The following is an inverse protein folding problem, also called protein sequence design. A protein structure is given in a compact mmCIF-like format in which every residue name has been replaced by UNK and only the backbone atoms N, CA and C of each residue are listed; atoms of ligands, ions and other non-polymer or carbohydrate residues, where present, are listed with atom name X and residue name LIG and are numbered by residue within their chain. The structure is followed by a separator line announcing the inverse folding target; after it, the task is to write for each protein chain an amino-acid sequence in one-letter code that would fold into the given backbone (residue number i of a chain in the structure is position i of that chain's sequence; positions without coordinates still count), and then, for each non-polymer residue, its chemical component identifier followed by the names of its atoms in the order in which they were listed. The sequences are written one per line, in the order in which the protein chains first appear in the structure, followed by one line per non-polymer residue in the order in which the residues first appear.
data_IF_984970829196
#
_entry.id   IF_984970829196
#
_cell.length_a   1.000
_cell.length_b   1.000
_cell.length_c   1.000
_cell.angle_alpha   90.00
_cell.angle_beta   90.00
_cell.angle_gamma   90.00
#
_symmetry.space_group_name_H-M   'P 1'
#
loop_
_entity.id
_entity.type
_entity.pdbx_description
1 polymer ?
#
# COMPACT_ATOMS: atom_id res chain seq x y z
N UNK A 1 -26.80 -2.16 22.96
CA UNK A 1 -25.62 -1.90 23.83
C UNK A 1 -24.04 -2.63 22.91
N UNK A 2 -23.64 -1.40 22.74
CA UNK A 2 -22.57 -1.61 21.83
C UNK A 2 -21.76 -2.99 22.09
N UNK A 3 -21.53 -3.92 20.94
CA UNK A 3 -20.89 -5.16 20.85
C UNK A 3 -19.47 -4.40 21.10
N UNK A 4 -18.31 -5.07 21.97
CA UNK A 4 -16.86 -4.60 22.20
C UNK A 4 -16.38 -5.21 20.82
N UNK A 5 -15.37 -4.50 20.41
CA UNK A 5 -14.24 -5.46 19.53
C UNK A 5 -13.44 -5.28 20.36
N UNK A 6 -12.72 -7.03 20.04
CA UNK A 6 -11.78 -7.28 20.90
C UNK A 6 -10.45 -7.04 20.51
N UNK A 7 -10.45 -7.34 19.41
CA UNK A 7 -9.80 -6.96 18.13
C UNK A 7 -9.76 -6.84 17.04
N UNK A 8 -9.03 -5.73 15.62
CA UNK A 8 -9.70 -5.76 14.39
C UNK A 8 -8.43 -5.39 13.46
N UNK A 9 -8.38 -5.91 13.01
CA UNK A 9 -7.35 -5.22 11.61
C UNK A 9 -7.78 -4.75 10.24
N UNK A 10 -7.06 -3.80 9.81
CA UNK A 10 -7.82 -3.61 8.09
C UNK A 10 -6.13 -3.29 7.56
N UNK A 11 -6.58 -3.50 6.19
CA UNK A 11 -5.70 -3.29 5.18
C UNK A 11 -6.03 -3.29 3.69
N UNK A 12 -4.71 -3.27 3.14
CA UNK A 12 -5.44 -3.77 1.03
C UNK A 12 -4.56 -4.78 0.68
N UNK A 13 -5.37 -5.67 -0.29
CA UNK A 13 -4.68 -6.40 -0.53
C UNK A 13 -5.23 -6.91 -2.36
N UNK A 14 -4.20 -7.79 -2.80
CA UNK A 14 -4.84 -8.36 -3.80
C UNK A 14 -4.19 -9.56 -4.42
N UNK A 15 -5.12 -10.12 -5.19
CA UNK A 15 -4.95 -11.45 -5.17
C UNK A 15 -4.58 -12.26 -6.64
N UNK A 16 -3.52 -12.95 -6.74
CA UNK A 16 -2.70 -13.94 -7.99
C UNK A 16 -3.81 -13.79 -9.04
N UNK A 17 -5.27 -14.11 -9.06
CA UNK A 17 -6.57 -13.97 -10.07
C UNK A 17 -6.80 -12.79 -10.63
N UNK A 18 -6.77 -11.90 -10.04
CA UNK A 18 -6.94 -10.36 -9.95
C UNK A 18 -6.10 -9.78 -9.60
N UNK A 19 -4.31 -9.75 -10.70
CA UNK A 19 -3.87 -8.75 -10.54
C UNK A 19 -4.08 -6.84 -10.65
N UNK A 20 -5.08 -7.01 -11.22
CA UNK A 20 -5.64 -5.61 -11.60
C UNK A 20 -6.63 -5.17 -10.24
N UNK A 21 -7.24 -5.53 -9.55
CA UNK A 21 -7.92 -5.54 -8.68
C UNK A 21 -7.66 -6.00 -6.90
N UNK A 22 -7.55 -4.24 -6.81
CA UNK A 22 -7.41 -4.46 -5.11
C UNK A 22 -8.37 -4.25 -4.59
N UNK A 23 -8.38 -5.15 -3.13
CA UNK A 23 -9.19 -5.25 -2.26
C UNK A 23 -8.91 -5.05 -0.79
N UNK A 24 -10.32 -3.87 -0.47
CA UNK A 24 -9.75 -3.29 1.10
C UNK A 24 -10.43 -4.95 2.05
N UNK A 25 -9.76 -5.48 3.23
CA UNK A 25 -9.95 -6.06 3.93
C UNK A 25 -10.22 -5.78 5.06
N UNK A 26 -11.16 -6.25 6.28
CA UNK A 26 -11.51 -5.79 7.69
C UNK A 26 -11.61 -7.52 8.46
N UNK A 27 -10.79 -7.75 9.25
CA UNK A 27 -10.97 -8.86 10.57
C UNK A 27 -11.02 -8.10 11.79
N UNK A 28 -12.35 -8.68 11.92
CA UNK A 28 -12.77 -8.31 13.41
C UNK A 28 -12.78 -9.93 14.26
N UNK A 29 -12.66 -9.23 15.76
CA UNK A 29 -12.96 -10.34 16.56
C UNK A 29 -13.93 -9.71 17.18
N UNK A 30 -14.64 -10.34 18.07
CA UNK A 30 -15.48 -10.19 18.93
C UNK A 30 -16.41 -11.48 19.75
N UNK A 31 -16.09 -11.48 21.01
CA UNK A 31 -16.45 -12.81 21.63
C UNK A 31 -15.85 -14.30 21.28
N UNK A 32 -14.96 -13.91 20.85
CA UNK A 32 -14.12 -15.31 20.21
C UNK A 32 -14.75 -15.51 18.81
N UNK A 33 -15.56 -14.60 17.92
CA UNK A 33 -15.73 -15.17 16.90
C UNK A 33 -15.05 -14.22 15.62
N UNK A 34 -14.55 -14.67 15.02
CA UNK A 34 -14.08 -13.84 13.73
C UNK A 34 -14.62 -13.53 12.60
N UNK A 35 -15.13 -12.48 11.86
CA UNK A 35 -15.60 -12.26 10.99
C UNK A 35 -14.41 -11.17 10.13
N UNK A 36 -14.36 -11.75 8.55
CA UNK A 36 -13.48 -11.81 7.46
C UNK A 36 -14.68 -10.68 6.63
N UNK A 37 -14.23 -9.28 6.16
CA UNK A 37 -14.98 -8.57 4.91
C UNK A 37 -13.94 -8.46 4.24
N UNK A 38 -14.70 -8.41 2.98
CA UNK A 38 -13.70 -7.55 1.68
C UNK A 38 -14.64 -7.02 1.34
N UNK A 39 -13.65 -5.66 0.42
CA UNK A 39 -14.57 -4.34 -0.77
C UNK A 39 -13.39 -4.82 -1.47
N UNK A 40 -14.24 -5.15 -2.72
CA UNK A 40 -13.46 -4.51 -3.79
C UNK A 40 -13.92 -3.04 -4.27
N UNK A 41 -12.20 -2.64 -4.28
CA UNK A 41 -12.45 -1.08 -4.68
C UNK A 41 -12.68 -0.48 -5.74
N UNK A 42 -12.82 -1.27 -6.93
CA UNK A 42 -13.09 -0.83 -7.83
C UNK A 42 -14.94 -0.80 -8.37
N UNK A 43 -15.31 -2.05 -8.50
CA UNK A 43 -16.88 -2.14 -8.22
C UNK A 43 -17.80 -1.79 -6.88
N UNK A 44 -17.02 -1.59 -5.24
CA UNK A 44 -17.92 -1.64 -4.75
C UNK A 44 -18.66 -2.62 -3.83
N UNK A 45 -18.39 -3.37 -4.39
CA UNK A 45 -19.04 -4.97 -3.95
C UNK A 45 -18.24 -5.30 -2.59
N UNK A 46 -19.09 -5.92 -1.81
CA UNK A 46 -18.72 -6.54 -0.70
C UNK A 46 -18.93 -7.84 -0.36
N UNK A 47 -18.27 -8.51 0.34
CA UNK A 47 -18.36 -9.39 0.94
C UNK A 47 -17.91 -9.94 2.45
N UNK A 48 -18.92 -10.63 3.09
CA UNK A 48 -18.70 -11.44 4.54
C UNK A 48 -18.66 -12.94 4.71
N UNK A 49 -18.08 -13.07 5.78
CA UNK A 49 -18.15 -14.63 6.31
C UNK A 49 -19.23 -14.46 7.29
N UNK A 50 -19.66 -13.39 8.20
CA UNK A 50 -20.34 -13.26 9.10
C UNK A 50 -19.22 -13.70 10.56
N UNK A 51 -19.65 -14.01 11.50
CA UNK A 51 -19.29 -14.18 13.01
C UNK A 51 -18.93 -15.73 13.03
N UNK A 52 -18.12 -16.07 12.63
CA UNK A 52 -17.66 -17.51 12.42
C UNK A 52 -16.85 -17.65 13.88
N UNK A 53 -17.67 -18.99 14.59
CA UNK A 53 -16.71 -19.64 15.62
C UNK A 53 -15.34 -20.18 15.13
N UNK A 54 -14.07 -20.49 16.03
CA UNK A 54 -13.52 -21.83 15.95
C UNK A 54 -13.91 -22.43 15.34
N UNK A 55 -14.91 -23.30 15.96
CA UNK A 55 -14.68 -24.76 15.17
C UNK A 55 -15.55 -25.01 13.92
N UNK A 56 -15.66 -23.88 12.75
CA UNK A 56 -16.30 -23.44 11.86
C UNK A 56 -15.50 -23.57 10.80
N UNK A 57 -14.26 -23.09 11.47
CA UNK A 57 -12.61 -22.88 10.45
C UNK A 57 -11.42 -23.41 11.50
N UNK A 58 -11.47 -24.35 12.14
CA UNK A 58 -10.05 -25.27 12.92
C UNK A 58 -10.78 -26.57 13.00
N UNK A 59 -9.29 -27.11 12.56
CA UNK A 59 -9.34 -28.58 12.74
C UNK A 59 -8.40 -28.82 14.05
N UNK A 60 -8.67 -30.31 14.57
CA UNK A 60 -7.62 -30.32 15.37
C UNK A 60 -6.22 -30.17 15.41
N UNK A 61 -5.79 -30.23 14.03
CA UNK A 61 -4.48 -29.85 13.64
C UNK A 61 -3.94 -28.41 14.20
N UNK A 62 -4.98 -27.26 14.03
CA UNK A 62 -4.40 -26.00 14.26
C UNK A 62 -5.13 -25.17 14.92
N UNK A 63 -5.49 -25.38 16.06
CA UNK A 63 -6.20 -24.99 17.00
C UNK A 63 -5.09 -23.95 17.68
N UNK A 64 -5.25 -22.83 17.94
CA UNK A 64 -4.68 -21.79 18.44
C UNK A 64 -5.76 -20.49 19.17
N UNK A 65 -5.07 -19.78 19.81
CA UNK A 65 -5.80 -18.36 20.30
C UNK A 65 -6.74 -17.55 19.48
N UNK A 66 -7.79 -17.46 19.40
CA UNK A 66 -8.80 -16.30 18.24
C UNK A 66 -8.14 -15.53 17.80
N UNK A 67 -6.97 -14.60 18.75
CA UNK A 67 -6.51 -13.74 18.22
C UNK A 67 -5.19 -13.88 17.27
N UNK A 68 -4.61 -14.67 18.14
CA UNK A 68 -3.88 -15.41 16.95
C UNK A 68 -4.21 -15.61 15.61
N UNK A 69 -5.62 -16.24 15.14
CA UNK A 69 -5.89 -16.15 13.74
C UNK A 69 -6.05 -14.98 13.17
N UNK A 70 -6.60 -13.93 14.05
CA UNK A 70 -6.48 -12.56 13.25
C UNK A 70 -5.45 -12.16 12.71
N UNK A 71 -4.41 -11.62 13.54
CA UNK A 71 -2.76 -11.84 13.35
C UNK A 71 -2.50 -12.73 12.35
N UNK A 72 -3.02 -14.05 12.28
CA UNK A 72 -2.59 -14.85 11.08
C UNK A 72 -2.86 -14.77 9.51
N UNK A 73 -4.54 -14.59 9.76
CA UNK A 73 -5.27 -14.12 8.92
C UNK A 73 -4.65 -12.59 7.86
N UNK A 74 -4.48 -11.99 8.60
CA UNK A 74 -3.41 -10.35 8.23
C UNK A 74 -2.34 -10.86 7.37
N UNK A 75 -1.50 -11.64 8.10
CA UNK A 75 -0.04 -11.91 7.28
C UNK A 75 -0.58 -12.47 6.06
N UNK A 76 -1.55 -13.33 5.96
CA UNK A 76 -1.83 -14.05 4.63
C UNK A 76 -2.55 -13.08 3.68
N UNK A 77 -2.68 -11.92 4.12
CA UNK A 77 -3.93 -10.85 3.25
C UNK A 77 -2.56 -9.54 2.85
N UNK A 78 -1.67 -9.69 3.52
CA UNK A 78 -0.69 -8.89 3.61
C UNK A 78 1.20 -9.29 2.94
N UNK A 79 0.64 -10.24 2.50
CA UNK A 79 2.18 -11.22 2.24
C UNK A 79 2.34 -10.91 0.55
N UNK A 80 3.24 -10.67 0.06
CA UNK A 80 4.26 -10.16 -1.17
C UNK A 80 3.09 -11.78 -2.44
N UNK A 81 2.87 -11.18 -3.39
CA UNK A 81 1.96 -12.05 -4.30
C UNK A 81 2.65 -13.34 -5.19
N UNK A 82 4.32 -13.35 -5.02
CA UNK A 82 5.17 -13.98 -5.00
C UNK A 82 6.05 -14.70 -4.10
N UNK A 83 5.32 -14.61 -3.02
CA UNK A 83 6.15 -15.50 -1.77
C UNK A 83 6.33 -16.73 -1.51
N UNK A 84 7.60 -17.37 -2.19
CA UNK A 84 7.91 -18.43 -1.74
C UNK A 84 8.33 -18.50 -0.13
N UNK A 85 8.10 -17.94 0.50
CA UNK A 85 8.06 -18.19 2.43
C UNK A 85 6.82 -19.41 2.72
N UNK A 86 5.65 -20.00 1.47
CA UNK A 86 5.14 -20.50 2.00
C UNK A 86 3.78 -20.06 2.97
N UNK A 87 3.61 -18.73 2.65
CA UNK A 87 2.26 -18.05 2.61
C UNK A 87 1.91 -17.99 1.62
N UNK A 88 0.10 -18.38 1.67
CA UNK A 88 -0.61 -17.92 0.33
C UNK A 88 -2.09 -17.46 0.60
N UNK A 89 -2.29 -16.62 -0.35
CA UNK A 89 -4.06 -16.56 -0.55
C UNK A 89 -4.57 -16.41 -1.93
N UNK A 90 -5.65 -17.31 -1.98
CA UNK A 90 -6.42 -17.48 -3.19
C UNK A 90 -8.19 -17.09 -2.98
N UNK A 91 -8.49 -16.42 -4.07
CA UNK A 91 -9.94 -16.14 -4.07
C UNK A 91 -10.50 -16.11 -5.24
N UNK A 92 -11.56 -17.15 -5.38
CA UNK A 92 -12.32 -18.02 -6.07
C UNK A 92 -13.72 -17.24 -5.91
N UNK A 93 -14.48 -17.06 -7.42
CA UNK A 93 -15.77 -16.50 -7.16
C UNK A 93 -16.62 -18.07 -7.48
N UNK A 94 -17.75 -17.87 -6.82
CA UNK A 94 -19.07 -19.15 -6.61
C UNK A 94 -20.18 -18.86 -7.20
N UNK A 95 -20.71 -19.31 -7.24
CA UNK A 95 -22.21 -19.63 -7.80
C UNK A 95 -22.65 -18.66 -7.10
N UNK A 96 -23.94 -17.96 -7.62
CA UNK A 96 -24.59 -17.04 -6.56
C UNK A 96 -24.25 -15.50 -6.33
N UNK A 97 -22.90 -14.84 -6.60
CA UNK A 97 -22.03 -13.85 -6.16
C UNK A 97 -21.17 -13.92 -5.17
N UNK A 98 -20.90 -15.02 -4.41
CA UNK A 98 -20.49 -15.22 -3.37
C UNK A 98 -18.72 -15.71 -3.21
N UNK A 99 -18.05 -15.30 -2.61
CA UNK A 99 -16.23 -15.64 -2.85
C UNK A 99 -15.94 -16.51 -1.77
N UNK A 100 -14.93 -17.72 -2.16
CA UNK A 100 -14.25 -18.38 -1.81
C UNK A 100 -12.68 -18.15 -1.41
N UNK A 101 -12.62 -17.76 -0.02
CA UNK A 101 -11.11 -17.22 0.63
C UNK A 101 -10.44 -18.28 1.13
N UNK A 102 -9.47 -18.89 0.23
CA UNK A 102 -8.39 -19.99 0.79
C UNK A 102 -7.01 -19.26 1.18
N UNK A 103 -6.76 -19.21 2.72
CA UNK A 103 -6.00 -18.84 3.32
C UNK A 103 -4.39 -20.05 4.02
N UNK A 104 -3.70 -19.96 3.13
CA UNK A 104 -2.44 -21.15 2.96
C UNK A 104 -1.52 -20.44 3.89
N UNK A 105 -0.65 -21.49 4.95
CA UNK A 105 0.24 -21.35 5.78
C UNK A 105 0.91 -22.70 6.07
N UNK A 106 2.19 -22.18 6.09
CA UNK A 106 3.42 -23.73 5.58
C UNK A 106 4.43 -23.13 7.14
N UNK A 107 3.95 -24.06 8.08
CA UNK A 107 4.66 -23.96 9.29
C UNK A 107 5.52 -24.89 8.88
N UNK A 108 6.94 -24.86 9.97
CA UNK A 108 8.02 -25.63 10.11
C UNK A 108 8.30 -25.90 11.39
N UNK A 109 8.33 -27.01 11.89
CA UNK A 109 8.60 -27.78 13.14
C UNK A 109 9.59 -28.94 13.07
N UNK A 110 10.33 -28.72 13.86
CA UNK A 110 11.09 -29.91 13.50
C UNK A 110 12.39 -30.84 12.27
N UNK A 111 12.56 -29.73 11.32
CA UNK A 111 12.52 -30.39 10.21
C UNK A 111 11.92 -31.19 9.19
N UNK A 112 10.04 -30.89 9.95
CA UNK A 112 8.71 -31.08 8.88
C UNK A 112 8.45 -30.32 8.61
N UNK A 113 7.30 -29.72 6.89
CA UNK A 113 6.82 -29.08 6.93
C UNK A 113 5.43 -29.15 6.92
N UNK A 114 4.48 -28.82 7.91
CA UNK A 114 3.25 -28.60 7.20
C UNK A 114 2.14 -27.64 6.80
N UNK A 115 1.37 -27.76 5.77
CA UNK A 115 0.59 -27.21 5.22
C UNK A 115 -0.79 -26.73 5.52
N UNK A 116 -0.45 -25.77 6.52
CA UNK A 116 -2.20 -25.32 6.77
C UNK A 116 -3.17 -24.91 5.84
N UNK A 117 -4.34 -24.77 6.04
CA UNK A 117 -5.50 -24.03 4.94
C UNK A 117 -6.44 -23.81 6.29
N UNK A 118 -7.16 -22.67 5.82
CA UNK A 118 -8.29 -22.01 6.04
C UNK A 118 -9.44 -21.67 4.83
N UNK A 119 -10.63 -21.85 5.03
CA UNK A 119 -11.31 -21.86 3.84
C UNK A 119 -12.72 -21.28 3.86
N UNK A 120 -12.73 -20.01 4.12
CA UNK A 120 -14.32 -19.30 4.13
C UNK A 120 -14.97 -19.20 2.83
N UNK A 121 -16.13 -19.61 3.25
CA UNK A 121 -16.92 -18.48 2.34
C UNK A 121 -17.88 -17.25 2.45
N UNK A 122 -17.34 -16.32 1.83
CA UNK A 122 -17.78 -14.88 1.83
C UNK A 122 -19.34 -14.97 1.13
N UNK A 123 -20.57 -14.31 1.89
CA UNK A 123 -21.93 -13.59 1.55
C UNK A 123 -21.72 -12.63 1.05
N UNK A 124 -22.23 -12.00 -0.29
CA UNK A 124 -22.31 -10.80 -0.98
C UNK A 124 -23.32 -9.87 0.61
N UNK A 125 -22.84 -8.63 0.69
CA UNK A 125 -23.86 -7.86 0.68
C UNK A 125 -24.54 -6.70 0.38
N UNK A 126 -25.84 -6.58 0.37
CA UNK A 126 -26.42 -5.72 0.09
C UNK A 126 -25.65 -4.07 0.43
N UNK A 127 -25.03 -3.73 -0.78
CA UNK A 127 -24.14 -2.40 -0.05
C UNK A 127 -25.32 -1.16 -0.76
N UNK A 128 -25.53 0.31 0.93
CA UNK A 128 -26.71 0.89 0.07
C UNK A 128 -25.59 1.76 -0.68
N UNK A 129 -26.46 1.97 -1.30
CA UNK A 129 -25.80 3.60 -2.40
C UNK A 129 -25.20 4.51 -1.84
N UNK A 130 -25.73 4.99 -0.40
CA UNK A 130 -24.89 5.89 -0.34
C UNK A 130 -23.72 4.86 0.60
N UNK A 131 -23.21 4.59 1.18
CA UNK A 131 -22.53 3.63 1.59
C UNK A 131 -21.21 3.38 0.39
N UNK A 132 -21.92 2.92 -0.83
CA UNK A 132 -21.17 3.05 -2.54
C UNK A 132 -20.27 4.14 -2.45
N UNK A 133 -21.31 5.59 -2.15
CA UNK A 133 -20.80 6.96 -2.63
C UNK A 133 -20.06 7.07 -1.77
N UNK A 134 -20.25 6.73 -0.36
CA UNK A 134 -18.64 7.07 0.34
C UNK A 134 -17.58 6.49 0.94
N UNK A 135 -17.61 5.03 -0.17
CA UNK A 135 -16.32 4.27 -0.04
C UNK A 135 -15.80 5.21 -1.65
N UNK A 136 -16.38 5.49 -2.45
CA UNK A 136 -15.86 6.45 -3.62
C UNK A 136 -15.12 7.73 -3.43
N UNK A 137 -15.77 8.35 -2.41
CA UNK A 137 -15.61 9.75 -1.51
C UNK A 137 -14.26 9.59 -1.13
N UNK A 138 -14.20 8.38 -0.37
CA UNK A 138 -12.93 7.97 0.73
C UNK A 138 -12.07 7.83 -0.56
N UNK A 139 -11.93 6.99 -1.74
CA UNK A 139 -11.03 6.25 -2.48
C UNK A 139 -10.41 7.79 -3.13
N UNK A 140 -11.40 8.84 -3.44
CA UNK A 140 -11.26 9.55 -4.28
C UNK A 140 -10.09 10.92 -3.66
N UNK A 141 -10.74 10.99 -1.96
CA UNK A 141 -9.73 11.77 -1.03
C UNK A 141 -8.35 11.23 -1.11
N UNK A 142 -8.60 9.62 -0.93
CA UNK A 142 -6.58 9.08 -0.70
C UNK A 142 -5.84 9.30 -1.64
N UNK A 143 -6.29 9.51 -3.11
CA UNK A 143 -6.01 9.83 -4.41
C UNK A 143 -5.34 11.19 -4.49
N UNK A 144 -6.28 12.38 -4.06
CA UNK A 144 -5.96 13.77 -4.14
C UNK A 144 -5.05 14.58 -2.68
N UNK A 145 -5.02 13.33 -2.05
CA UNK A 145 -3.82 13.31 -0.62
C UNK A 145 -2.62 13.13 -1.19
N UNK A 146 -2.61 11.84 -2.13
CA UNK A 146 -1.18 11.73 -2.56
C UNK A 146 -0.66 12.45 -4.17
N UNK A 147 -1.64 12.64 -4.98
CA UNK A 147 -1.11 14.07 -5.58
C UNK A 147 -0.64 15.23 -4.89
N UNK A 148 -1.43 15.71 -4.41
CA UNK A 148 -0.90 16.66 -3.08
C UNK A 148 0.58 16.65 -2.35
N UNK A 149 0.58 15.49 -2.38
CA UNK A 149 2.36 15.07 -1.63
C UNK A 149 2.99 14.93 -2.27
N UNK A 150 2.90 14.56 -3.92
CA UNK A 150 3.24 14.47 -4.96
C UNK A 150 3.98 16.21 -5.59
N UNK A 151 3.01 16.99 -5.75
CA UNK A 151 3.08 18.28 -5.74
C UNK A 151 4.05 19.47 -5.07
N UNK A 152 3.87 18.91 -3.78
CA UNK A 152 4.69 19.12 -2.54
C UNK A 152 5.87 18.97 -2.38
N UNK A 153 6.64 17.66 -3.55
CA UNK A 153 7.70 17.03 -3.23
C UNK A 153 8.61 17.90 -4.55
N UNK A 154 7.84 17.35 -5.45
CA UNK A 154 8.24 18.61 -6.93
C UNK A 154 8.18 19.86 -6.19
N UNK A 155 7.83 20.64 -5.74
CA UNK A 155 7.94 22.14 -5.16
C UNK A 155 8.92 22.43 -4.53
N UNK A 156 9.19 20.97 -3.70
CA UNK A 156 10.60 21.03 -2.80
C UNK A 156 11.69 21.24 -3.41
N UNK A 157 11.58 19.97 -4.89
CA UNK A 157 12.79 19.94 -5.31
C UNK A 157 13.11 20.90 -6.30
N UNK A 158 12.67 21.61 -7.07
CA UNK A 158 12.72 23.17 -7.58
C UNK A 158 13.17 23.85 -6.85
N UNK A 159 12.69 24.09 -5.91
CA UNK A 159 13.21 25.23 -4.77
C UNK A 159 14.37 24.92 -4.34
N UNK A 160 15.14 23.42 -4.70
CA UNK A 160 16.74 23.46 -4.13
C UNK A 160 17.46 23.59 -5.17
N UNK A 161 16.94 23.38 -6.36
CA UNK A 161 17.98 23.45 -7.67
C UNK A 161 17.92 25.06 -7.75
N UNK A 162 16.78 25.55 -7.65
CA UNK A 162 16.97 26.96 -8.09
C UNK A 162 18.10 27.62 -6.84
N UNK A 163 18.11 27.46 -5.76
CA UNK A 163 18.83 27.71 -4.55
C UNK A 163 20.21 27.38 -4.95
N UNK A 164 20.34 26.23 -5.25
CA UNK A 164 21.83 25.48 -5.80
C UNK A 164 22.06 26.69 -7.15
N UNK A 165 21.31 27.12 -8.00
CA UNK A 165 21.90 27.71 -9.12
C UNK A 165 22.12 29.02 -8.50
N UNK A 166 21.63 29.35 -7.97
CA UNK A 166 21.86 31.20 -7.09
C UNK A 166 22.92 30.84 -6.30
N UNK A 167 23.76 29.86 -5.48
CA UNK A 167 24.50 29.77 -5.01
C UNK A 167 25.66 29.52 -5.65
N UNK A 168 25.50 28.74 -7.17
CA UNK A 168 26.59 28.55 -7.82
C UNK A 168 26.90 30.04 -8.91
N UNK A 169 25.90 30.85 -8.93
CA UNK A 169 25.96 32.19 -9.58
C UNK A 169 26.52 32.92 -8.74
N UNK A 170 26.76 33.24 -7.60
CA UNK A 170 27.14 33.88 -6.08
C UNK A 170 28.82 33.63 -5.99
N UNK A 171 29.10 32.51 -6.33
CA UNK A 171 30.05 31.52 -6.04
C UNK A 171 31.23 32.23 -7.31
N UNK A 172 30.53 32.15 -8.70
CA UNK A 172 31.20 32.75 -9.53
C UNK A 172 31.59 34.09 -9.44
N UNK A 173 30.56 34.82 -9.69
CA UNK A 173 30.36 36.23 -8.83
C UNK A 173 31.39 36.77 -7.90
N UNK A 174 31.57 36.15 -6.80
CA UNK A 174 32.72 36.54 -5.75
C UNK A 174 34.06 35.99 -6.60
N UNK A 175 34.07 34.83 -7.36
CA UNK A 175 35.14 34.69 -8.13
C UNK A 175 35.63 35.63 -8.63
N UNK A 176 34.92 35.93 -9.63
CA UNK A 176 35.43 37.09 -10.67
C UNK A 176 35.98 38.64 -9.63
N UNK A 177 34.94 38.91 -8.82
CA UNK A 177 35.59 40.10 -7.96
C UNK A 177 37.05 40.12 -7.67
N UNK A 178 37.32 38.41 -6.99
CA UNK A 178 38.57 38.42 -6.61
C UNK A 178 39.87 38.30 -7.28
N UNK A 179 39.13 38.18 -8.65
CA UNK A 179 40.22 38.08 -10.06
C UNK A 179 40.61 39.74 -10.52
N UNK A 180 39.94 40.49 -9.54
CA UNK A 180 40.29 42.38 -10.21
C UNK A 180 40.46 42.56 -11.37
N UNK A 181 39.36 43.14 -11.92
CA UNK A 181 39.84 43.72 -13.75
C UNK A 181 41.03 44.33 -13.52
N UNK A 182 41.93 44.03 -14.19
CA UNK A 182 42.76 45.76 -15.23
C UNK A 182 42.16 46.16 -16.47
N UNK A 183 41.67 47.51 -16.00
CA UNK A 183 41.42 48.07 -17.35
C UNK A 183 42.16 48.58 -18.41
N UNK A 184 42.06 48.62 -19.67
CA UNK A 184 43.04 49.59 -21.08
C UNK A 184 43.61 50.62 -20.68
N UNK A 185 45.30 50.22 -20.50
CA UNK A 185 45.69 51.60 -21.21
C UNK A 185 46.82 50.98 -21.97
N UNK A 186 47.17 52.24 -23.04
CA UNK A 186 47.18 51.98 -24.28
C UNK A 186 49.30 52.77 -24.30
N UNK A 187 50.35 51.89 -25.23
CA UNK A 187 50.73 52.12 -25.78
C UNK A 187 51.37 51.41 -26.99
N UNK A 188 50.91 51.19 -28.11
CA UNK A 188 51.59 52.28 -29.50
C UNK A 188 52.57 51.27 -29.80
N UNK A 189 52.56 51.12 -31.32
CA UNK A 189 53.41 50.97 -32.14
C UNK A 189 53.54 49.88 -32.83
N UNK A 190 52.69 49.39 -33.50
CA UNK A 190 53.32 49.06 -35.49
C UNK A 190 52.44 48.80 -36.26
N UNK A 191 52.01 49.41 -37.30
CA UNK A 191 51.89 49.77 -38.34
C UNK A 191 53.03 50.75 -39.20
N UNK A 192 54.52 50.61 -39.79
CA UNK A 192 54.72 51.69 -40.72
C UNK A 192 54.78 50.67 -41.99
N UNK A 193 53.96 51.22 -43.08
CA UNK A 193 54.08 50.78 -44.28
C UNK A 193 55.60 51.59 -45.15
N UNK A 194 55.58 50.23 -45.96
CA UNK A 194 55.90 50.47 -46.88
C UNK A 194 56.34 49.36 -47.71
N UNK A 195 55.62 49.30 -49.49
CA UNK A 195 55.79 49.56 -50.67
C UNK A 195 56.79 48.65 -51.09
#
# INVERSE_FOLDING_TARGET
MAQSIDSMEEGVTQFSSYFSTSYRYVISLEGEKVNIRLEDRSSKKQWQTGMLKNEEFVTAGNVFDARDYVACFGQCLNCPLDNKKGVQRTLTPLPSGKLKLELGLRIRLFGASRSIKFIFELQPIAVDRVDVLESKLKDMKEELDKLSRRVDAGRRDDRYREGALLKALTLKASAIELTGGEPWTRSEHIFRVMT
#
